data_IF_001099663685
#
_entry.id   IF_001099663685
#
_cell.length_a   1.000
_cell.length_b   1.000
_cell.length_c   1.000
_cell.angle_alpha   90.00
_cell.angle_beta   90.00
_cell.angle_gamma   90.00
#
_symmetry.space_group_name_H-M   'P 1'
#
loop_
_entity.id
_entity.type
_entity.pdbx_description
1 polymer ?
#
# COMPACT_ATOMS: atom_id res chain seq x y z
N UNK A 1 -10.33 9.17 12.94
CA UNK A 1 -9.69 8.97 12.14
C UNK A 1 -8.29 9.09 12.12
N UNK A 2 -8.30 8.05 11.19
CA UNK A 2 -6.31 7.52 10.86
C UNK A 2 -5.97 8.97 10.30
N UNK A 3 -6.48 9.52 9.16
CA UNK A 3 -6.00 10.03 8.12
C UNK A 3 -6.97 11.18 8.08
N UNK A 4 -6.96 12.95 8.06
CA UNK A 4 -7.83 13.48 7.20
C UNK A 4 -7.33 14.46 6.37
N UNK A 5 -7.32 14.61 4.85
CA UNK A 5 -6.84 15.53 4.44
C UNK A 5 -7.73 16.63 3.76
N UNK A 6 -7.52 17.90 3.96
CA UNK A 6 -8.47 19.11 4.01
C UNK A 6 -7.58 20.10 2.85
N UNK A 7 -8.13 20.47 1.66
CA UNK A 7 -7.88 20.85 0.68
C UNK A 7 -6.18 20.85 0.41
N UNK A 8 -5.52 19.92 0.62
CA UNK A 8 -4.35 19.41 0.05
C UNK A 8 -3.81 20.08 -0.95
N UNK A 9 -2.51 20.44 -1.27
CA UNK A 9 -1.97 21.06 -2.74
C UNK A 9 -0.51 20.80 -2.17
N UNK A 10 0.33 20.41 -3.29
CA UNK A 10 1.72 20.15 -3.30
C UNK A 10 2.46 20.77 -4.80
N UNK A 11 3.08 21.36 -4.87
CA UNK A 11 3.68 21.94 -6.24
C UNK A 11 5.14 21.55 -6.12
N UNK A 12 5.86 21.67 -7.22
CA UNK A 12 7.52 21.81 -7.20
C UNK A 12 7.33 22.94 -8.38
N UNK A 13 7.30 24.41 -7.74
CA UNK A 13 8.10 25.54 -8.48
C UNK A 13 6.13 25.26 -8.89
N UNK A 14 6.34 25.55 -10.66
CA UNK A 14 4.61 25.60 -11.19
C UNK A 14 4.44 24.18 -11.49
N UNK A 15 5.02 23.29 -11.29
CA UNK A 15 4.95 21.96 -11.60
C UNK A 15 3.34 21.51 -10.19
N UNK A 16 2.23 21.27 -10.56
CA UNK A 16 1.08 21.02 -9.51
C UNK A 16 1.01 19.23 -9.45
N UNK A 17 1.46 18.81 -8.64
CA UNK A 17 1.09 17.50 -8.07
C UNK A 17 0.10 16.99 -7.94
N UNK A 18 -0.51 17.68 -7.57
CA UNK A 18 -2.14 17.53 -7.03
C UNK A 18 -2.82 19.09 -6.40
N UNK A 19 -4.03 18.77 -6.42
CA UNK A 19 -4.48 20.06 -5.63
C UNK A 19 -5.98 20.04 -4.81
N UNK A 20 -6.82 20.53 -3.76
CA UNK A 20 -7.73 20.37 -3.81
C UNK A 20 -8.12 18.90 -3.40
N UNK A 21 -7.16 18.35 -2.38
CA UNK A 21 -7.04 16.88 -2.02
C UNK A 21 -7.87 16.84 -0.70
N UNK A 22 -8.60 16.12 -0.74
CA UNK A 22 -10.04 16.00 0.53
C UNK A 22 -10.16 14.24 0.47
N UNK A 23 -9.89 14.01 1.66
CA UNK A 23 -10.21 12.43 1.78
C UNK A 23 -9.69 12.29 3.70
N UNK A 24 -10.84 11.01 3.72
CA UNK A 24 -10.95 10.85 5.21
C UNK A 24 -10.83 9.52 5.08
N UNK A 25 -9.59 9.00 5.78
CA UNK A 25 -9.63 7.39 5.97
C UNK A 25 -10.08 7.14 7.55
N UNK A 26 -11.05 6.15 7.23
CA UNK A 26 -11.48 5.76 9.33
C UNK A 26 -10.38 4.34 9.26
N UNK A 27 -10.94 4.39 10.59
CA UNK A 27 -9.66 3.46 11.20
C UNK A 27 -10.21 1.87 11.01
N UNK A 28 -9.62 1.53 10.95
CA UNK A 28 -9.57 -0.35 10.43
C UNK A 28 -10.30 -0.53 8.95
N UNK A 29 -10.33 0.56 8.10
CA UNK A 29 -9.87 0.50 6.90
C UNK A 29 -9.07 0.11 6.35
N UNK A 30 -9.46 -0.28 4.77
CA UNK A 30 -8.24 -0.69 4.01
C UNK A 30 -8.65 -0.11 2.35
N UNK A 31 -7.76 1.00 2.06
CA UNK A 31 -8.03 1.49 0.82
C UNK A 31 -6.62 1.21 -0.01
N UNK A 32 -7.30 1.54 -1.61
CA UNK A 32 -6.04 1.54 -2.92
C UNK A 32 -5.84 2.85 -2.94
N UNK A 33 -4.81 3.46 -2.97
CA UNK A 33 -3.96 4.37 -4.14
C UNK A 33 -3.80 3.75 -5.49
N UNK A 34 -4.25 3.69 -6.09
CA UNK A 34 -4.43 3.74 -8.18
C UNK A 34 -4.08 4.73 -8.85
N UNK A 35 -3.26 4.56 -10.08
CA UNK A 35 -3.41 5.86 -10.94
C UNK A 35 -1.26 5.38 -11.36
N UNK A 36 -1.41 6.56 -12.40
CA UNK A 36 0.18 6.23 -13.43
C UNK A 36 0.83 6.48 -12.38
N UNK A 37 2.55 5.97 -12.43
CA UNK A 37 3.29 6.31 -11.75
C UNK A 37 3.83 8.06 -11.93
N UNK A 38 4.04 9.09 -11.14
CA UNK A 38 4.15 10.24 -11.24
C UNK A 38 2.81 11.43 -11.08
N UNK A 39 1.58 10.44 -10.68
CA UNK A 39 0.68 10.69 -10.71
C UNK A 39 0.30 11.65 -9.30
N UNK A 40 1.55 11.64 -8.39
CA UNK A 40 1.45 11.90 -6.56
C UNK A 40 1.30 11.08 -5.85
N UNK A 41 0.43 9.43 -5.71
CA UNK A 41 0.54 8.44 -4.87
C UNK A 41 1.71 8.45 -3.95
N UNK A 42 2.37 8.51 -4.11
CA UNK A 42 4.02 8.25 -3.17
C UNK A 42 4.06 9.78 -2.73
N UNK A 43 3.89 10.87 -3.11
CA UNK A 43 4.15 11.90 -2.55
C UNK A 43 2.74 12.70 -1.16
N UNK A 44 1.56 11.83 -1.57
CA UNK A 44 0.93 12.01 -0.52
C UNK A 44 1.17 11.19 0.46
N UNK A 45 1.52 10.08 0.16
CA UNK A 45 2.40 9.00 0.72
C UNK A 45 3.17 9.40 2.26
N UNK A 46 4.14 10.42 1.57
CA UNK A 46 5.21 11.17 2.21
C UNK A 46 4.51 11.85 2.76
N UNK A 47 3.47 12.89 2.28
CA UNK A 47 3.03 13.99 3.41
C UNK A 47 2.43 13.09 4.34
N UNK A 48 1.67 12.43 3.98
CA UNK A 48 0.82 11.47 5.77
C UNK A 48 1.65 11.14 6.44
N UNK A 49 3.30 10.69 5.80
CA UNK A 49 4.47 10.08 7.12
C UNK A 49 4.90 11.32 7.68
N UNK A 50 4.59 12.29 7.07
CA UNK A 50 5.61 13.68 7.74
C UNK A 50 7.00 14.23 7.10
N UNK A 51 7.41 13.02 5.75
CA UNK A 51 8.28 13.48 5.39
C UNK A 51 8.52 14.48 4.58
N UNK A 52 7.43 15.01 3.43
CA UNK A 52 7.19 16.57 3.11
C UNK A 52 6.14 16.89 3.72
N UNK A 53 6.62 18.18 4.36
CA UNK A 53 6.13 19.15 5.42
C UNK A 53 5.48 20.54 4.69
N UNK A 54 5.94 20.68 3.35
CA UNK A 54 5.68 21.93 2.18
C UNK A 54 4.85 21.93 1.85
N UNK A 55 3.57 21.91 1.90
CA UNK A 55 2.46 21.72 1.18
C UNK A 55 1.24 22.96 1.69
N UNK A 56 0.10 23.22 1.18
CA UNK A 56 -0.70 23.88 1.39
C UNK A 56 -2.21 22.91 1.90
N UNK A 57 -3.14 23.62 2.45
CA UNK A 57 -4.38 22.55 3.06
C UNK A 57 -3.95 22.23 4.47
N UNK A 58 -4.73 21.31 5.33
CA UNK A 58 -4.66 20.50 6.10
C UNK A 58 -4.35 19.19 5.90
N UNK A 59 -3.48 18.43 6.51
CA UNK A 59 -3.15 17.10 6.71
C UNK A 59 -2.93 16.72 8.15
N UNK A 60 -4.08 16.21 9.04
CA UNK A 60 -4.38 15.65 9.88
C UNK A 60 -4.25 13.82 10.51
N UNK A 61 -2.98 13.44 11.36
CA UNK A 61 -3.06 12.58 11.94
C UNK A 61 -4.22 11.95 13.18
N UNK A 62 -4.48 10.75 13.12
CA UNK A 62 -5.20 10.86 14.52
C UNK A 62 -4.62 10.69 15.80
N UNK A 63 -5.48 10.43 16.42
CA UNK A 63 -4.41 10.08 18.04
C UNK A 63 -3.88 8.99 18.23
N UNK A 64 -2.99 8.34 18.91
CA UNK A 64 -2.46 7.44 18.71
C UNK A 64 -1.87 6.38 17.47
N UNK A 65 -1.81 7.74 16.34
CA UNK A 65 -1.52 6.95 14.68
C UNK A 65 -0.23 6.53 15.11
N UNK A 66 0.50 5.18 14.48
CA UNK A 66 1.74 4.60 14.65
C UNK A 66 2.10 3.77 13.43
N UNK A 67 2.84 5.14 12.00
CA UNK A 67 2.97 4.13 10.93
C UNK A 67 3.85 3.34 10.46
N UNK A 68 3.39 2.34 9.94
CA UNK A 68 4.55 1.78 9.42
C UNK A 68 5.16 1.40 7.78
N UNK A 69 5.92 1.78 7.43
CA UNK A 69 5.79 2.03 5.90
C UNK A 69 6.86 0.36 5.34
N UNK A 70 6.03 0.06 4.48
CA UNK A 70 7.01 -0.96 3.93
C UNK A 70 6.88 -0.24 1.97
N UNK A 71 8.27 -0.29 1.70
CA UNK A 71 8.70 -0.33 0.07
C UNK A 71 9.57 -1.35 -0.38
N UNK A 72 9.81 -1.43 -1.31
CA UNK A 72 11.18 -2.36 -1.89
C UNK A 72 12.42 -2.55 -1.40
N UNK A 73 12.87 -1.20 -0.86
CA UNK A 73 13.87 -1.01 -0.52
C UNK A 73 13.96 -1.48 0.96
N UNK A 74 13.03 -1.22 1.57
CA UNK A 74 12.69 -2.45 3.59
C UNK A 74 13.83 -3.35 3.37
N UNK A 75 13.59 -4.48 1.95
CA UNK A 75 13.72 -5.76 2.73
C UNK A 75 15.37 -5.59 2.28
N UNK A 76 16.45 -4.28 1.92
CA UNK A 76 17.76 -4.20 2.27
C UNK A 76 18.28 -3.87 3.37
N UNK A 77 17.18 -3.28 4.52
CA UNK A 77 17.61 -2.97 6.03
C UNK A 77 17.61 -4.03 6.57
N UNK A 78 17.07 -4.88 6.53
CA UNK A 78 17.12 -6.33 7.35
C UNK A 78 18.85 -6.11 7.75
N UNK A 79 18.91 -7.07 8.80
CA UNK A 79 20.69 -6.95 9.36
C UNK A 79 21.00 -8.32 8.91
N UNK A 80 21.74 -8.40 8.21
CA UNK A 80 22.62 -9.71 6.86
C UNK A 80 23.12 -10.92 8.11
N UNK A 81 23.26 -10.38 9.58
CA UNK A 81 24.19 -11.19 10.24
C UNK A 81 23.21 -11.85 10.96
N UNK A 82 21.79 -11.48 11.25
CA UNK A 82 20.75 -12.24 12.01
C UNK A 82 19.99 -13.25 11.01
N UNK A 83 19.64 -14.20 11.71
CA UNK A 83 19.38 -15.59 10.99
C UNK A 83 17.26 -14.59 11.07
N UNK A 84 16.90 -15.42 10.37
CA UNK A 84 15.35 -15.67 10.00
C UNK A 84 14.72 -15.61 11.63
N UNK A 85 14.85 -16.36 12.29
CA UNK A 85 14.34 -16.18 13.43
C UNK A 85 14.67 -15.00 14.59
N UNK A 86 15.63 -14.83 14.43
CA UNK A 86 16.27 -13.99 14.98
C UNK A 86 16.02 -12.67 14.68
N UNK A 87 15.65 -12.21 13.45
CA UNK A 87 15.08 -11.20 12.99
C UNK A 87 14.08 -10.60 13.80
N UNK A 88 12.83 -11.99 13.41
CA UNK A 88 11.55 -11.76 14.08
C UNK A 88 11.35 -11.60 15.60
N UNK A 89 12.21 -12.34 16.25
CA UNK A 89 12.41 -12.43 17.72
C UNK A 89 12.92 -11.08 18.23
N UNK A 90 13.50 -10.36 18.01
CA UNK A 90 13.80 -9.27 17.75
C UNK A 90 12.47 -8.22 18.65
N UNK A 91 11.95 -8.01 16.99
CA UNK A 91 10.58 -7.48 17.04
C UNK A 91 8.87 -7.79 18.08
N UNK A 92 8.97 -8.95 18.20
CA UNK A 92 8.01 -9.99 18.70
C UNK A 92 7.96 -9.49 20.11
N UNK A 93 6.55 -8.97 20.87
CA UNK A 93 6.71 -8.82 22.06
C UNK A 93 5.52 -9.92 23.14
N UNK A 94 5.57 -10.36 23.92
CA UNK A 94 4.96 -10.87 24.35
C UNK A 94 4.29 -12.18 24.38
N UNK A 95 2.47 -12.52 23.90
CA UNK A 95 2.76 -13.81 23.58
C UNK A 95 2.80 -14.78 22.15
N UNK A 96 3.23 -13.37 20.98
CA UNK A 96 3.56 -13.20 19.72
C UNK A 96 5.14 -14.30 20.24
N UNK A 97 6.27 -13.97 20.62
CA UNK A 97 7.37 -14.63 20.81
C UNK A 97 7.18 -16.36 20.99
N UNK A 98 5.93 -16.54 21.96
CA UNK A 98 6.20 -17.94 21.72
C UNK A 98 4.90 -18.69 20.25
N UNK A 99 4.65 -17.78 20.03
CA UNK A 99 4.41 -18.46 18.28
C UNK A 99 5.62 -17.86 17.24
N UNK A 100 6.52 -17.71 17.18
CA UNK A 100 7.29 -17.35 16.31
C UNK A 100 7.62 -18.25 15.08
N UNK A 101 7.49 -19.22 15.89
CA UNK A 101 7.50 -20.57 14.90
C UNK A 101 6.47 -20.65 13.96
N UNK A 102 5.31 -21.17 14.48
CA UNK A 102 3.91 -20.74 13.60
C UNK A 102 3.94 -19.56 12.77
N UNK A 103 3.67 -18.53 12.96
CA UNK A 103 3.80 -17.46 12.30
C UNK A 103 5.28 -17.58 11.22
N UNK A 104 6.28 -17.63 11.15
CA UNK A 104 7.43 -17.93 10.15
C UNK A 104 6.90 -19.53 9.26
N UNK A 105 5.91 -20.19 9.86
CA UNK A 105 6.39 -21.40 8.91
C UNK A 105 4.95 -20.69 7.97
N UNK A 106 4.06 -20.02 8.87
CA UNK A 106 2.59 -19.66 7.80
C UNK A 106 2.86 -19.03 6.40
N UNK A 107 4.33 -18.17 6.82
CA UNK A 107 5.37 -17.33 5.73
C UNK A 107 5.89 -18.21 4.88
N UNK A 108 6.26 -19.09 5.11
CA UNK A 108 6.80 -20.68 4.38
C UNK A 108 8.44 -20.13 4.97
N UNK A 109 8.75 -20.08 6.48
CA UNK A 109 10.55 -20.03 6.79
C UNK A 109 10.19 -21.13 7.68
N UNK A 110 9.61 -21.97 7.58
CA UNK A 110 9.62 -23.20 8.40
C UNK A 110 10.64 -24.36 8.34
N UNK A 111 11.02 -24.79 9.42
CA UNK A 111 11.67 -25.69 9.91
C UNK A 111 13.50 -25.09 9.83
N UNK A 112 14.09 -25.75 8.76
CA UNK A 112 15.30 -24.97 8.70
C UNK A 112 15.80 -24.04 8.06
N UNK A 113 14.51 -23.33 7.52
CA UNK A 113 14.33 -22.12 6.58
C UNK A 113 14.71 -21.33 7.57
N UNK A 114 14.12 -21.04 8.98
CA UNK A 114 13.77 -20.29 10.09
C UNK A 114 15.69 -19.66 10.51
N UNK A 115 17.00 -20.89 10.85
CA UNK A 115 17.55 -21.03 11.00
C UNK A 115 18.72 -20.48 9.55
N UNK A 116 18.01 -20.33 8.82
CA UNK A 116 19.35 -19.55 7.90
C UNK A 116 19.63 -17.98 8.35
N UNK A 117 20.57 -17.46 7.69
CA UNK A 117 21.14 -16.00 7.66
C UNK A 117 20.40 -15.50 7.14
N UNK A 118 19.93 -13.91 7.05
CA UNK A 118 19.41 -12.88 6.35
C UNK A 118 20.45 -12.98 5.15
N UNK A 119 21.34 -12.96 4.92
CA UNK A 119 22.48 -12.61 3.86
C UNK A 119 22.57 -13.91 2.65
N UNK A 120 21.52 -14.87 2.67
CA UNK A 120 21.56 -16.22 2.02
C UNK A 120 20.34 -16.25 1.54
N UNK A 121 19.04 -15.26 1.66
CA UNK A 121 18.04 -15.42 1.43
C UNK A 121 17.89 -14.66 -0.09
N UNK A 122 17.00 -14.92 -0.82
CA UNK A 122 16.63 -14.50 -2.45
C UNK A 122 15.90 -13.03 -1.52
N UNK A 123 16.00 -12.33 -2.85
CA UNK A 123 15.01 -11.17 -2.75
C UNK A 123 13.67 -11.03 -2.57
N UNK A 124 12.55 -11.93 -3.02
CA UNK A 124 11.45 -12.24 -2.29
C UNK A 124 11.40 -13.36 -1.35
N UNK A 125 12.36 -14.00 -0.51
CA UNK A 125 12.44 -14.12 0.80
C UNK A 125 12.90 -13.22 1.77
N UNK A 126 13.77 -11.98 1.42
CA UNK A 126 14.02 -11.01 2.17
C UNK A 126 13.12 -10.22 2.31
N UNK A 127 11.93 -10.18 1.05
CA UNK A 127 10.90 -9.01 1.16
C UNK A 127 9.79 -9.47 2.08
N UNK A 128 9.51 -11.27 1.61
CA UNK A 128 8.85 -11.47 2.97
C UNK A 128 9.11 -11.49 4.16
N UNK A 129 10.31 -11.76 4.44
CA UNK A 129 10.34 -11.22 6.67
C UNK A 129 10.71 -9.61 6.62
N UNK A 130 10.95 -8.79 5.72
CA UNK A 130 10.43 -7.83 6.12
C UNK A 130 9.31 -7.30 6.25
N UNK A 131 8.35 -7.66 5.63
CA UNK A 131 6.67 -8.23 5.45
C UNK A 131 6.19 -8.52 6.83
N UNK A 132 6.72 -9.46 7.72
CA UNK A 132 6.83 -10.70 8.67
C UNK A 132 7.00 -9.20 9.98
N UNK A 133 7.78 -8.99 9.62
CA UNK A 133 8.62 -7.73 10.47
C UNK A 133 7.49 -6.85 10.68
N UNK A 134 7.37 -6.25 9.82
CA UNK A 134 6.70 -4.92 9.90
C UNK A 134 5.33 -5.15 10.32
N UNK A 135 4.60 -6.10 10.13
CA UNK A 135 3.49 -6.56 10.58
C UNK A 135 3.46 -7.33 12.47
N UNK A 136 4.52 -7.93 12.55
CA UNK A 136 4.78 -7.75 14.14
C UNK A 136 5.26 -6.67 15.24
N UNK A 137 5.66 -5.36 14.32
CA UNK A 137 5.75 -4.19 14.97
C UNK A 137 4.31 -3.83 15.70
N UNK A 138 4.74 -2.99 16.54
CA UNK A 138 3.37 -1.97 16.90
C UNK A 138 3.15 -0.77 16.82
N UNK A 139 2.17 -1.34 15.14
CA UNK A 139 2.27 -0.65 14.30
C UNK A 139 0.53 -0.44 14.11
N UNK A 140 -0.27 0.41 13.72
CA UNK A 140 -1.72 0.46 13.75
C UNK A 140 -2.32 0.61 12.61
N UNK A 141 -1.45 1.56 11.82
CA UNK A 141 -1.73 2.17 10.34
C UNK A 141 -0.51 1.66 9.47
N UNK A 142 -0.87 0.80 8.64
CA UNK A 142 0.06 0.44 7.11
C UNK A 142 0.17 0.79 6.21
N UNK A 143 1.07 1.81 5.85
CA UNK A 143 1.32 2.15 4.18
C UNK A 143 2.32 0.86 3.38
N UNK A 144 1.63 0.23 2.28
CA UNK A 144 2.25 -0.77 1.46
C UNK A 144 2.47 -0.22 0.28
N UNK A 145 3.66 0.22 -0.01
CA UNK A 145 3.92 0.59 -1.77
C UNK A 145 4.60 -0.56 -2.38
N UNK A 146 3.82 -1.06 -3.48
CA UNK A 146 3.83 -2.06 -4.53
C UNK A 146 4.47 -3.38 -3.30
N UNK A 147 3.51 -3.81 -2.54
CA UNK A 147 4.10 -4.85 -1.57
C UNK A 147 4.36 -6.42 -2.35
N UNK A 148 3.37 -5.83 -3.76
CA UNK A 148 3.23 -8.12 -4.26
C UNK A 148 4.46 -8.06 -5.41
N UNK A 149 5.46 -6.68 -5.59
CA UNK A 149 6.37 -6.90 -6.75
C UNK A 149 7.59 -7.68 -6.14
N UNK A 150 8.25 -8.41 -7.22
CA UNK A 150 8.93 -9.89 -7.16
C UNK A 150 8.35 -10.91 -5.93
N UNK A 151 7.30 -10.58 -5.95
CA UNK A 151 6.64 -11.94 -4.93
C UNK A 151 5.78 -12.73 -5.78
N UNK A 152 6.32 -14.47 -5.91
CA UNK A 152 5.38 -15.15 -6.34
C UNK A 152 4.25 -15.45 -5.86
N UNK A 153 2.76 -16.26 -6.48
CA UNK A 153 1.84 -16.18 -6.35
C UNK A 153 1.93 -16.61 -4.85
N UNK A 154 1.99 -17.74 -4.59
CA UNK A 154 1.81 -18.59 -2.90
C UNK A 154 2.25 -17.58 -1.76
N UNK A 155 3.41 -16.25 -2.01
CA UNK A 155 3.81 -15.52 -1.05
C UNK A 155 2.85 -14.37 -1.13
N UNK A 156 2.29 -13.76 -2.27
CA UNK A 156 0.94 -13.17 -2.55
C UNK A 156 -0.17 -13.39 -1.96
N UNK A 157 -1.04 -14.71 -1.85
CA UNK A 157 -1.70 -15.22 -1.11
C UNK A 157 -1.55 -14.95 0.38
N UNK A 158 -0.45 -15.29 1.00
CA UNK A 158 0.06 -15.71 2.41
C UNK A 158 0.15 -14.29 2.68
N UNK A 159 0.50 -13.32 2.01
CA UNK A 159 0.60 -11.47 2.53
C UNK A 159 -0.96 -11.34 2.23
N UNK A 160 -1.59 -11.86 1.03
CA UNK A 160 -3.13 -11.43 1.48
C UNK A 160 -4.04 -11.35 2.49
N UNK A 161 -3.69 -12.71 2.86
CA UNK A 161 -3.97 -13.42 3.78
C UNK A 161 -3.24 -12.28 5.48
N UNK A 162 -2.88 -12.27 5.47
CA UNK A 162 -2.15 -11.53 6.75
C UNK A 162 -3.06 -10.00 6.68
N UNK A 163 -2.46 -9.48 5.66
CA UNK A 163 -3.45 -7.81 5.67
C UNK A 163 -4.99 -7.90 6.13
N UNK A 164 -5.19 -9.16 5.28
CA UNK A 164 -6.88 -9.42 5.94
C UNK A 164 -6.97 -9.24 7.36
N UNK A 165 -6.66 -9.99 7.61
CA UNK A 165 -6.44 -10.08 9.61
C UNK A 165 -5.95 -8.86 10.26
N UNK A 166 -5.29 -7.86 9.48
CA UNK A 166 -4.82 -6.91 10.32
C UNK A 166 -5.81 -6.11 10.63
N UNK A 167 -5.81 -5.54 11.91
CA UNK A 167 -6.88 -4.89 12.62
C UNK A 167 -7.00 -3.41 12.18
N UNK A 168 -5.55 -3.05 11.78
CA UNK A 168 -5.04 -1.77 11.36
C UNK A 168 -6.00 -0.93 10.52
N UNK A 169 -5.73 -0.11 9.97
CA UNK A 169 -6.05 0.94 9.36
C UNK A 169 -4.52 0.59 7.81
N UNK A 170 -5.05 0.21 6.87
CA UNK A 170 -4.12 -0.22 5.56
C UNK A 170 -4.38 0.76 4.24
N UNK A 171 -2.95 1.31 3.79
CA UNK A 171 -3.14 2.04 2.72
C UNK A 171 -2.17 1.16 1.92
N UNK A 172 -3.18 0.74 0.59
CA UNK A 172 -2.20 0.13 -0.52
C UNK A 172 -2.11 0.58 -2.06
N UNK A 173 -0.60 0.63 -1.75
CA UNK A 173 -0.53 1.43 -3.35
C UNK A 173 0.10 0.30 -4.39
N UNK A 174 -0.86 -0.20 -4.86
CA UNK A 174 -0.98 -1.42 -5.99
C UNK A 174 -1.46 -0.64 -7.01
N UNK A 175 -0.82 -1.90 -8.33
CA UNK A 175 -1.49 -2.13 -9.45
C UNK A 175 -2.19 -3.86 -9.61
N UNK A 176 -1.53 -4.50 -8.76
CA UNK A 176 -1.90 -5.82 -8.60
C UNK A 176 -3.49 -5.86 -8.09
N UNK A 177 -4.40 -5.89 -9.12
CA UNK A 177 -5.70 -6.09 -9.12
C UNK A 177 -6.36 -7.29 -8.19
N UNK A 178 -5.70 -8.15 -8.97
CA UNK A 178 -5.86 -9.69 -8.10
C UNK A 178 -5.31 -9.70 -6.44
N UNK A 179 -4.92 -8.77 -6.18
CA UNK A 179 -4.17 -8.71 -4.87
C UNK A 179 -5.25 -7.94 -4.29
N UNK A 180 -5.28 -6.61 -4.54
CA UNK A 180 -6.06 -5.59 -3.96
C UNK A 180 -7.54 -6.26 -3.95
N UNK A 181 -8.35 -6.95 -4.76
CA UNK A 181 -9.62 -7.21 -4.79
C UNK A 181 -9.60 -8.54 -3.45
N UNK A 182 -10.67 -7.83 -2.62
CA UNK A 182 -11.38 -8.17 -1.58
C UNK A 182 -10.06 -7.95 -0.11
N UNK A 183 -9.18 -6.98 -0.03
CA UNK A 183 -8.79 -6.36 0.25
C UNK A 183 -9.22 -5.04 0.64
N UNK A 184 -9.36 -4.33 -0.52
CA UNK A 184 -9.45 -2.84 -0.53
C UNK A 184 -10.92 -2.67 -0.99
N UNK A 185 -11.59 -1.90 0.04
CA UNK A 185 -13.11 -1.45 0.20
C UNK A 185 -13.50 -0.09 -0.33
N UNK A 186 -12.06 0.19 -0.62
CA UNK A 186 -12.60 1.90 -1.19
C UNK A 186 -11.29 2.04 -1.74
N UNK A 187 -11.24 2.39 -3.00
CA UNK A 187 -10.59 3.23 -4.18
C UNK A 187 -10.41 4.70 -4.42
N UNK A 188 -8.90 5.26 -4.10
CA UNK A 188 -8.57 6.69 -4.29
C UNK A 188 -8.01 6.72 -5.89
N UNK A 189 -8.32 7.20 -6.82
CA UNK A 189 -7.73 7.41 -8.07
C UNK A 189 -6.79 8.96 -8.05
N UNK A 190 -5.90 8.64 -8.58
CA UNK A 190 -4.68 9.92 -8.80
C UNK A 190 -4.45 10.11 -10.46
N UNK A 191 -4.74 11.23 -11.03
CA UNK A 191 -5.01 11.58 -12.19
C UNK A 191 -5.20 12.80 -12.27
N UNK A 192 -4.58 13.53 -12.86
CA UNK A 192 -5.34 15.18 -13.50
C UNK A 192 -4.62 16.01 -12.28
N UNK A 193 -4.02 16.01 -11.67
CA UNK A 193 -3.97 16.84 -10.51
C UNK A 193 -4.59 16.28 -9.50
N UNK A 194 -5.83 15.58 -9.78
CA UNK A 194 -7.06 15.20 -8.52
C UNK A 194 -6.69 14.06 -7.79
N UNK A 195 -7.82 13.73 -7.14
CA UNK A 195 -7.74 12.40 -5.84
C UNK A 195 -9.17 12.16 -6.08
N UNK A 196 -9.74 10.86 -6.64
CA UNK A 196 -11.02 10.76 -6.64
C UNK A 196 -11.07 9.92 -5.77
N UNK A 197 -12.65 9.52 -5.12
CA UNK A 197 -13.09 8.85 -3.90
C UNK A 197 -14.00 7.66 -5.20
N UNK A 198 -13.54 6.46 -4.56
CA UNK A 198 -14.70 5.32 -5.43
C UNK A 198 -14.75 4.30 -3.90
N UNK A 199 -16.32 4.49 -3.54
CA UNK A 199 -15.99 3.21 -2.28
C UNK A 199 -16.83 1.67 -3.43
N UNK A 200 -16.47 0.83 -2.82
CA UNK A 200 -16.15 -0.54 -3.14
C UNK A 200 -15.08 -0.98 -3.58
N UNK A 201 -14.66 -2.32 -3.80
CA UNK A 201 -13.24 -2.71 -4.00
C UNK A 201 -12.89 -2.49 -5.47
N UNK A 202 -12.11 -2.82 -5.91
CA UNK A 202 -10.90 -2.88 -7.20
C UNK A 202 -11.37 -3.01 -8.46
N UNK A 203 -12.45 -4.25 -8.30
CA UNK A 203 -13.00 -4.34 -9.66
C UNK A 203 -14.41 -3.59 -9.74
N UNK A 204 -15.24 -3.14 -8.62
CA UNK A 204 -15.88 -2.14 -9.10
C UNK A 204 -15.73 -1.23 -9.53
N UNK A 205 -14.58 -0.65 -9.06
CA UNK A 205 -13.71 0.78 -9.65
C UNK A 205 -13.40 0.22 -11.14
N UNK A 206 -12.93 -0.67 -11.58
CA UNK A 206 -12.66 -0.61 -12.82
C UNK A 206 -13.86 -1.01 -14.22
N UNK A 207 -14.89 -1.21 -13.43
CA UNK A 207 -16.09 -1.42 -14.33
C UNK A 207 -16.95 -0.14 -14.34
N UNK A 208 -16.52 0.93 -13.32
CA UNK A 208 -17.06 2.11 -13.37
C UNK A 208 -16.61 2.96 -14.47
N UNK A 209 -14.79 3.05 -14.60
CA UNK A 209 -14.15 3.15 -15.50
C UNK A 209 -14.09 2.62 -16.84
N UNK A 210 -14.37 1.62 -16.74
CA UNK A 210 -14.85 0.40 -18.47
C UNK A 210 -16.47 1.50 -18.98
N UNK A 211 -17.50 1.89 -17.84
CA UNK A 211 -18.52 2.55 -18.39
C UNK A 211 -18.20 3.80 -18.71
N UNK A 212 -17.11 4.63 -18.09
CA UNK A 212 -16.92 6.15 -18.29
C UNK A 212 -16.59 5.98 -19.92
N UNK A 213 -15.46 5.15 -20.11
CA UNK A 213 -15.13 5.31 -21.23
C UNK A 213 -15.36 4.77 -22.81
N UNK A 214 -16.82 3.78 -22.45
CA UNK A 214 -17.84 2.99 -23.38
C UNK A 214 -18.35 4.98 -23.87
N UNK A 215 -19.01 5.46 -22.57
CA UNK A 215 -19.95 6.54 -22.79
C UNK A 215 -19.03 7.60 -23.09
N UNK A 216 -17.51 7.86 -23.52
CA UNK A 216 -16.79 9.12 -24.07
C UNK A 216 -17.24 8.45 -25.38
N UNK A 217 -16.46 7.59 -26.17
CA UNK A 217 -16.61 7.06 -26.78
C UNK A 217 -17.94 7.12 -27.70
N UNK A 218 -19.06 6.81 -27.10
CA UNK A 218 -20.51 7.23 -27.81
C UNK A 218 -20.81 8.70 -28.01
N UNK A 219 -19.95 10.14 -27.06
CA UNK A 219 -20.28 11.35 -27.13
C UNK A 219 -19.43 12.14 -28.33
N UNK A 220 -17.86 10.93 -28.67
CA UNK A 220 -17.38 11.86 -29.63
C UNK A 220 -17.79 11.92 -30.79
N UNK A 221 -17.66 13.30 -31.48
CA UNK A 221 -18.68 13.31 -32.84
C UNK A 221 -18.39 12.62 -33.48
N UNK A 222 -18.70 11.96 -34.38
CA UNK A 222 -18.69 11.21 -36.09
C UNK A 222 -17.77 12.06 -37.07
N UNK A 223 -16.39 11.52 -36.91
CA UNK A 223 -15.14 12.31 -38.03
C UNK A 223 -16.78 12.66 -39.17
N UNK A 224 -17.14 14.13 -39.78
CA UNK A 224 -17.67 14.02 -40.90
C UNK A 224 -16.87 13.85 -42.13
N UNK A 225 -17.16 12.24 -42.65
CA UNK A 225 -16.51 11.72 -44.05
C UNK A 225 -17.07 12.98 -45.39
N UNK A 226 -16.04 13.91 -45.38
CA UNK A 226 -16.89 14.57 -46.57
C UNK A 226 -16.35 14.33 -47.99
N UNK A 227 -17.25 13.86 -48.44
CA UNK A 227 -17.14 13.42 -50.05
C UNK A 227 -16.40 14.38 -51.11
N UNK A 228 -15.32 13.99 -51.28
CA UNK A 228 -14.51 14.86 -52.59
C UNK A 228 -15.36 14.48 -53.59
#
# INVERSE_FOLDING_TARGET
YPVICEDVRKAYGDHVIFHDVNLTINRGEKVAFVGKNGEGKSTLVKCIMGEITDYTGKLTLGHNVQIGYFAQNQAQLLDESLTVFDTIDRVAVGDIRLKIRDILGAFMFGGEASDKKVKVLSGGERTRLAMIKLLLEPVNFLILDEPTNHLDMRSKDVLKDAIREFDGTVILVSHDRDFLDGLATKVYEFGGGIVKEHLGGIYDFLQKKQIESLNELQKAPALSTSPS
#
